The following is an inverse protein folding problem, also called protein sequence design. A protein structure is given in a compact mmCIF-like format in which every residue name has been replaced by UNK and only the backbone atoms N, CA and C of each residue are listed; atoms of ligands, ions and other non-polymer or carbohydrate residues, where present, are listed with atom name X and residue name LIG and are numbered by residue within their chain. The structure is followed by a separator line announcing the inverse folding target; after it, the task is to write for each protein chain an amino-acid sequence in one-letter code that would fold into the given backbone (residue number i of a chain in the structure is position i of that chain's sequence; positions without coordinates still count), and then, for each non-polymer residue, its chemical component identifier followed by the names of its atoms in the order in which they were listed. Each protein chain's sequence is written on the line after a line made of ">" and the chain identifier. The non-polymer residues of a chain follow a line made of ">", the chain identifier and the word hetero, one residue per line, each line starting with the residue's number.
data_IF_151539128004
#
_entry.id   IF_151539128004
#
_cell.length_a   1.000
_cell.length_b   1.000
_cell.length_c   1.000
_cell.angle_alpha   90.00
_cell.angle_beta   90.00
_cell.angle_gamma   90.00
#
_symmetry.space_group_name_H-M   'P 1'
#
loop_
_entity.id
_entity.type
_entity.pdbx_description
1 polymer ?
#
# COMPACT_ATOMS: atom_id res chain seq x y z
N UNK A 1 26.44 17.60 63.05
CA UNK A 1 27.34 16.54 62.33
C UNK A 1 26.54 16.34 60.99
N UNK A 2 27.60 17.15 59.99
CA UNK A 2 27.00 18.01 58.91
C UNK A 2 26.86 16.36 57.65
N UNK A 3 26.02 15.92 57.28
CA UNK A 3 25.66 14.88 56.40
C UNK A 3 25.45 15.12 54.65
N UNK A 4 26.59 14.80 54.21
CA UNK A 4 26.79 15.74 52.44
C UNK A 4 25.67 15.33 51.64
N UNK A 5 25.16 16.16 51.35
CA UNK A 5 24.03 15.87 49.94
C UNK A 5 24.37 15.75 48.63
N UNK A 6 24.84 14.51 48.53
CA UNK A 6 25.30 13.91 47.12
C UNK A 6 24.37 14.15 46.26
N UNK A 7 23.87 14.82 45.35
CA UNK A 7 24.30 15.17 44.18
C UNK A 7 23.21 14.12 43.17
N UNK A 8 22.01 14.65 42.69
CA UNK A 8 21.31 14.44 41.73
C UNK A 8 21.82 13.67 40.74
N UNK A 9 21.44 12.52 40.31
CA UNK A 9 21.57 12.02 38.53
C UNK A 9 20.43 10.91 38.64
N UNK A 10 19.39 11.62 37.94
CA UNK A 10 18.24 10.57 37.29
C UNK A 10 18.79 11.05 35.45
N UNK A 11 19.47 10.12 35.29
CA UNK A 11 19.81 9.98 33.72
C UNK A 11 18.74 8.80 33.20
N UNK A 12 17.81 9.51 33.47
CA UNK A 12 16.51 8.47 32.75
C UNK A 12 16.62 8.40 31.12
N UNK A 13 17.28 7.67 30.61
CA UNK A 13 17.69 7.70 28.83
C UNK A 13 16.23 7.65 28.03
N UNK A 14 15.87 9.08 27.40
CA UNK A 14 14.87 8.47 26.66
C UNK A 14 15.82 8.89 25.40
N UNK A 15 16.17 7.56 24.82
CA UNK A 15 17.04 7.29 23.70
C UNK A 15 16.64 5.64 23.15
N UNK A 16 15.34 5.80 22.65
CA UNK A 16 14.65 4.45 22.04
C UNK A 16 13.78 4.10 20.77
N UNK A 17 13.52 5.71 20.28
CA UNK A 17 12.78 5.64 18.88
C UNK A 17 13.25 5.94 17.67
N UNK A 18 14.47 5.24 17.46
CA UNK A 18 15.35 5.67 15.95
C UNK A 18 15.82 4.17 15.68
N UNK A 19 15.13 3.08 15.61
CA UNK A 19 15.59 2.34 15.07
C UNK A 19 14.94 2.45 13.70
N UNK A 20 15.86 2.64 12.53
CA UNK A 20 15.69 3.04 11.60
C UNK A 20 14.53 1.98 10.61
N UNK A 21 13.71 2.41 9.77
CA UNK A 21 12.81 1.63 8.47
C UNK A 21 13.81 0.67 8.33
N UNK A 22 13.72 -0.58 7.94
CA UNK A 22 14.33 -1.26 7.40
C UNK A 22 14.63 -1.85 6.22
N UNK A 23 15.31 -2.29 5.60
CA UNK A 23 16.28 -2.62 3.89
C UNK A 23 15.32 -3.34 3.56
N UNK A 24 13.96 -3.71 4.05
CA UNK A 24 13.38 -4.35 3.00
C UNK A 24 12.18 -3.69 2.49
N UNK A 25 12.17 -2.67 2.96
CA UNK A 25 11.20 -1.35 2.13
C UNK A 25 11.42 -1.12 0.96
N UNK A 26 12.35 -1.07 0.28
CA UNK A 26 12.79 -0.45 -1.24
C UNK A 26 12.22 -1.89 -1.95
N UNK A 27 12.55 -3.05 -1.82
CA UNK A 27 12.09 -3.94 -3.19
C UNK A 27 10.01 -3.87 -3.45
N UNK A 28 9.67 -3.54 -2.09
CA UNK A 28 8.13 -3.03 -1.79
C UNK A 28 7.59 -2.47 -2.91
N UNK A 29 8.63 -1.31 -3.06
CA UNK A 29 7.76 -0.03 -4.19
C UNK A 29 8.77 0.07 -5.48
N UNK A 30 9.23 -1.01 -5.35
CA UNK A 30 10.07 -0.97 -6.90
C UNK A 30 9.03 -1.08 -7.97
N UNK A 31 7.98 -1.63 -8.02
CA UNK A 31 7.21 -1.54 -9.11
C UNK A 31 6.58 -0.02 -9.68
N UNK A 32 6.84 0.17 -11.10
CA UNK A 32 6.53 1.18 -11.72
C UNK A 32 5.58 1.01 -12.97
N UNK A 33 5.30 -0.06 -12.59
CA UNK A 33 3.92 -0.52 -13.45
C UNK A 33 2.46 -1.25 -12.98
N UNK A 34 1.46 -0.86 -13.79
CA UNK A 34 0.15 -2.14 -12.89
C UNK A 34 0.54 -3.63 -13.04
N UNK A 35 1.14 -3.91 -14.14
CA UNK A 35 1.89 -5.23 -14.70
C UNK A 35 3.36 -5.65 -13.28
N UNK A 36 4.10 -4.78 -13.00
CA UNK A 36 5.18 -5.35 -11.60
C UNK A 36 3.91 -5.45 -10.72
N UNK A 37 3.06 -4.20 -10.52
CA UNK A 37 2.07 -4.41 -9.15
C UNK A 37 1.16 -5.52 -9.26
N UNK A 38 0.77 -6.04 -10.28
CA UNK A 38 0.25 -7.31 -10.20
C UNK A 38 1.04 -8.82 -9.82
N UNK A 39 2.59 -8.47 -10.40
CA UNK A 39 3.12 -9.42 -9.74
C UNK A 39 3.78 -9.45 -8.33
N UNK A 40 3.60 -8.00 -7.87
CA UNK A 40 4.01 -8.18 -6.09
C UNK A 40 2.87 -8.28 -5.26
N UNK A 41 1.44 -7.89 -6.03
CA UNK A 41 0.15 -8.57 -5.15
C UNK A 41 0.34 -10.45 -4.86
N UNK A 42 1.07 -10.98 -5.82
CA UNK A 42 1.14 -12.33 -5.66
C UNK A 42 1.91 -12.41 -4.22
N UNK A 43 3.25 -12.15 -4.91
CA UNK A 43 4.25 -12.30 -4.42
C UNK A 43 4.02 -11.96 -2.53
N UNK A 44 3.75 -10.94 -2.12
CA UNK A 44 3.70 -10.32 -1.28
C UNK A 44 3.06 -10.86 -0.28
N UNK A 45 1.71 -11.64 -1.12
CA UNK A 45 0.38 -12.27 -0.42
C UNK A 45 0.80 -13.30 -0.18
N UNK A 46 1.42 -14.57 -0.48
CA UNK A 46 1.97 -15.69 -0.82
C UNK A 46 1.32 -16.57 0.23
N UNK A 47 2.03 -15.78 1.54
CA UNK A 47 1.72 -16.80 2.81
C UNK A 47 0.74 -15.99 3.88
N UNK A 48 -0.08 -15.43 3.37
CA UNK A 48 -0.91 -14.02 4.20
C UNK A 48 -2.37 -14.89 4.27
N UNK A 49 -3.08 -14.60 4.93
CA UNK A 49 -4.49 -14.94 5.49
C UNK A 49 -5.14 -15.37 4.02
N UNK A 50 -5.84 -16.51 4.00
CA UNK A 50 -6.37 -17.37 2.56
C UNK A 50 -7.53 -15.60 2.01
N UNK A 51 -8.16 -15.06 3.09
CA UNK A 51 -8.79 -13.97 2.50
C UNK A 51 -8.26 -13.33 1.71
N UNK A 52 -6.92 -12.87 2.57
CA UNK A 52 -6.23 -11.54 1.80
C UNK A 52 -5.36 -12.38 0.66
N UNK A 53 -4.95 -13.62 0.88
CA UNK A 53 -4.34 -14.02 -1.19
C UNK A 53 -5.30 -13.67 -1.75
N UNK A 54 -6.31 -14.40 -1.24
CA UNK A 54 -7.59 -14.36 -2.57
C UNK A 54 -7.80 -13.29 -3.01
N UNK A 55 -7.57 -11.97 -2.37
CA UNK A 55 -7.89 -10.77 -2.58
C UNK A 55 -6.72 -9.95 -3.36
N UNK A 56 -5.65 -10.35 -2.86
CA UNK A 56 -4.68 -9.98 -3.64
C UNK A 56 -4.35 -10.41 -4.99
N UNK A 57 -4.44 -12.04 -5.30
CA UNK A 57 -4.72 -12.75 -6.74
C UNK A 57 -5.78 -12.17 -6.91
N UNK A 58 -6.71 -11.62 -6.42
CA UNK A 58 -8.58 -11.32 -7.70
C UNK A 58 -7.42 -9.71 -7.85
N UNK A 59 -7.10 -9.12 -7.01
CA UNK A 59 -6.22 -7.74 -8.01
C UNK A 59 -5.27 -7.94 -8.92
N UNK A 60 -4.54 -8.87 -9.21
CA UNK A 60 -3.70 -8.81 -9.97
C UNK A 60 -4.02 -9.46 -11.26
N UNK A 61 -4.95 -10.72 -11.08
CA UNK A 61 -5.71 -11.38 -12.39
C UNK A 61 -6.35 -9.93 -13.19
N UNK A 62 -7.16 -9.41 -12.54
CA UNK A 62 -7.79 -7.80 -12.46
C UNK A 62 -6.89 -6.49 -13.44
N UNK A 63 -5.50 -6.89 -12.84
CA UNK A 63 -5.01 -5.63 -13.33
C UNK A 63 -4.11 -6.32 -14.57
N UNK A 64 -3.70 -7.09 -14.71
CA UNK A 64 -3.59 -7.97 -15.76
C UNK A 64 -4.48 -8.46 -17.26
N UNK A 65 -5.82 -8.26 -17.30
CA UNK A 65 -6.59 -8.33 -17.68
C UNK A 65 -6.99 -6.88 -18.36
N UNK A 66 -6.92 -5.68 -17.31
CA UNK A 66 -7.04 -4.79 -17.87
C UNK A 66 -8.65 -3.79 -17.08
N UNK A 67 -9.01 -4.76 -16.11
CA UNK A 67 -10.25 -5.24 -15.32
C UNK A 67 -9.97 -4.12 -14.16
N UNK A 68 -10.12 -2.63 -14.16
CA UNK A 68 -9.26 -1.53 -13.50
C UNK A 68 -10.43 -1.55 -12.66
N UNK A 69 -11.86 -1.27 -12.25
CA UNK A 69 -13.00 -1.31 -11.31
C UNK A 69 -12.50 -2.87 -10.78
N UNK A 70 -12.76 -3.96 -10.88
CA UNK A 70 -12.36 -4.80 -10.20
C UNK A 70 -11.06 -4.92 -9.25
N UNK A 71 -9.76 -4.33 -9.72
CA UNK A 71 -8.60 -3.77 -9.25
C UNK A 71 -8.75 -3.30 -7.93
N UNK A 72 -9.33 -1.93 -8.78
CA UNK A 72 -9.26 -1.02 -7.38
C UNK A 72 -10.61 -1.64 -6.10
N UNK A 73 -11.58 -1.83 -6.49
CA UNK A 73 -12.37 -2.51 -5.79
C UNK A 73 -11.45 -3.43 -4.77
N UNK A 74 -10.25 -4.64 -5.68
CA UNK A 74 -9.88 -5.77 -4.41
C UNK A 74 -8.68 -4.67 -3.73
N UNK A 75 -8.20 -3.61 -4.13
CA UNK A 75 -7.15 -2.89 -3.31
C UNK A 75 -8.00 -2.01 -2.52
N UNK A 76 -8.28 -1.86 -2.57
CA UNK A 76 -9.66 -1.17 -1.25
C UNK A 76 -10.12 -2.09 -0.35
N UNK A 77 -10.14 -3.25 -0.65
CA UNK A 77 -10.65 -4.13 0.41
C UNK A 77 -9.08 -4.68 1.25
N UNK A 78 -8.54 -5.21 0.42
CA UNK A 78 -7.33 -5.22 1.27
C UNK A 78 -6.98 -3.46 2.24
N UNK A 79 -7.04 -2.87 1.71
CA UNK A 79 -7.01 -1.49 2.63
C UNK A 79 -7.63 -1.41 3.88
N UNK A 80 -8.83 -1.86 3.47
CA UNK A 80 -9.96 -2.08 4.85
C UNK A 80 -9.12 -2.89 5.79
N UNK A 81 -8.73 -4.08 5.69
CA UNK A 81 -7.95 -4.63 6.27
C UNK A 81 -7.03 -4.78 6.82
N UNK A 82 -6.39 -3.28 6.77
CA UNK A 82 -5.13 -2.93 6.92
C UNK A 82 -4.23 -3.12 8.68
N UNK A 83 -5.00 -3.97 9.23
CA UNK A 83 -4.83 -4.30 10.69
C UNK A 83 -4.43 -5.69 10.72
N UNK A 84 -4.91 -6.56 9.79
CA UNK A 84 -3.91 -8.02 9.42
C UNK A 84 -2.46 -7.82 8.28
N UNK A 85 -2.53 -6.77 7.73
CA UNK A 85 -1.28 -6.62 7.07
C UNK A 85 -0.46 -6.40 7.88
N UNK A 86 1.22 -6.34 7.17
CA UNK A 86 2.43 -6.02 7.54
C UNK A 86 3.02 -4.68 6.65
N UNK A 87 3.73 -3.99 7.25
CA UNK A 87 4.49 -2.92 6.35
C UNK A 87 4.64 -3.51 5.27
N UNK A 88 5.72 -4.13 4.54
CA UNK A 88 5.38 -4.29 2.86
C UNK A 88 4.55 -4.69 2.05
N UNK A 89 3.43 -4.94 2.86
CA UNK A 89 1.91 -5.86 2.42
C UNK A 89 1.16 -4.27 2.13
N UNK A 90 1.44 -3.56 3.07
CA UNK A 90 0.63 -2.27 2.78
C UNK A 90 1.52 -1.51 2.22
N UNK A 91 2.69 -1.23 1.86
CA UNK A 91 3.21 -0.49 0.88
C UNK A 91 3.17 -1.48 -0.37
N UNK A 92 3.27 -2.27 -0.73
CA UNK A 92 2.63 -3.19 -1.89
C UNK A 92 1.39 -2.66 -2.46
N UNK A 93 0.34 -2.96 -1.64
CA UNK A 93 -1.12 -2.38 -1.92
C UNK A 93 -1.36 -1.09 -2.49
N UNK A 94 -0.51 -0.29 -1.63
CA UNK A 94 -0.49 1.49 -1.74
C UNK A 94 0.09 1.65 -3.04
N UNK A 95 1.45 1.42 -3.77
CA UNK A 95 1.78 1.30 -4.44
C UNK A 95 1.13 0.73 -5.63
N UNK A 96 0.89 -0.75 -5.97
CA UNK A 96 -0.25 -1.13 -6.80
C UNK A 96 -1.53 0.07 -6.83
N UNK A 97 -2.05 0.63 -5.54
CA UNK A 97 -2.73 1.75 -5.81
C UNK A 97 -2.75 2.70 -6.84
N UNK A 98 -1.37 3.28 -6.47
CA UNK A 98 -0.84 4.17 -7.41
C UNK A 98 -1.45 3.87 -8.83
N UNK A 99 -0.13 2.64 -9.09
CA UNK A 99 0.39 2.16 -10.63
C UNK A 99 -1.21 2.12 -11.29
N UNK A 100 -2.29 1.18 -10.98
CA UNK A 100 -3.50 1.31 -11.14
C UNK A 100 -4.30 2.67 -11.75
N UNK A 101 -3.81 3.35 -11.02
CA UNK A 101 -4.51 5.01 -11.21
C UNK A 101 -3.65 5.55 -12.55
N UNK A 102 -2.40 5.24 -12.71
CA UNK A 102 -1.30 5.98 -13.57
C UNK A 102 -1.81 4.87 -14.90
N UNK A 103 -2.13 3.92 -14.75
CA UNK A 103 -2.68 3.08 -16.22
C UNK A 103 -4.28 3.53 -16.32
N UNK A 104 -5.20 3.81 -15.45
CA UNK A 104 -6.70 3.96 -15.70
C UNK A 104 -6.44 5.57 -16.62
N UNK A 105 -5.66 6.40 -16.12
CA UNK A 105 -4.77 7.62 -16.63
C UNK A 105 -4.77 7.65 -18.07
N UNK A 106 -3.66 6.37 -18.22
CA UNK A 106 -2.94 6.17 -19.39
C UNK A 106 -4.25 5.92 -20.75
N UNK A 107 -4.83 4.78 -20.31
CA UNK A 107 -5.84 4.41 -20.93
C UNK A 107 -6.63 5.46 -21.03
N UNK A 108 -7.30 6.34 -20.20
CA UNK A 108 -8.27 7.28 -20.76
C UNK A 108 -7.41 8.31 -21.64
N UNK A 109 -6.40 8.32 -21.76
CA UNK A 109 -5.87 9.55 -22.48
C UNK A 109 -5.87 8.88 -23.84
N UNK A 110 -5.60 7.25 -24.02
CA UNK A 110 -6.07 6.71 -25.29
C UNK A 110 -7.18 6.66 -25.91
N UNK A 111 -7.96 6.67 -25.08
CA UNK A 111 -9.48 7.36 -25.44
C UNK A 111 -10.52 5.88 -24.94
N UNK A 112 -10.02 5.19 -23.92
CA UNK A 112 -11.05 4.41 -23.29
C UNK A 112 -11.89 4.90 -22.87
N UNK A 113 -13.23 4.64 -23.20
CA UNK A 113 -14.68 5.01 -22.46
C UNK A 113 -14.66 4.70 -20.97
N UNK A 114 -14.41 3.33 -20.84
CA UNK A 114 -14.72 2.93 -19.21
C UNK A 114 -13.57 3.82 -18.57
N UNK A 115 -12.22 3.77 -18.86
CA UNK A 115 -11.28 4.56 -18.01
C UNK A 115 -11.44 5.94 -18.04
N UNK A 116 -11.81 6.44 -18.97
CA UNK A 116 -12.63 8.07 -18.67
C UNK A 116 -14.15 8.25 -17.77
N UNK A 117 -14.81 6.97 -17.87
CA UNK A 117 -16.44 7.06 -17.34
C UNK A 117 -15.56 6.91 -15.88
N UNK A 118 -14.60 6.26 -15.51
CA UNK A 118 -14.30 6.21 -13.76
C UNK A 118 -13.53 7.19 -13.25
N UNK A 119 -12.46 8.07 -14.29
CA UNK A 119 -12.06 9.51 -13.62
C UNK A 119 -13.26 10.30 -13.68
N UNK A 120 -14.19 10.18 -14.22
CA UNK A 120 -15.44 11.18 -14.19
C UNK A 120 -16.15 10.99 -12.84
N UNK A 121 -16.57 9.99 -12.70
CA UNK A 121 -16.73 8.94 -11.21
C UNK A 121 -16.15 9.49 -10.28
N UNK A 122 -14.40 9.04 -10.48
CA UNK A 122 -13.79 9.60 -8.85
C UNK A 122 -13.75 11.05 -9.27
N UNK A 123 -13.63 12.10 -9.85
CA UNK A 123 -14.34 13.35 -10.36
C UNK A 123 -15.24 13.79 -9.33
N UNK A 124 -16.06 13.64 -9.50
CA UNK A 124 -17.35 13.82 -9.43
C UNK A 124 -17.26 13.44 -7.46
N UNK A 125 -17.21 12.55 -7.31
CA UNK A 125 -17.19 12.10 -5.64
C UNK A 125 -15.91 12.56 -4.69
N UNK A 126 -15.26 13.70 -5.58
CA UNK A 126 -14.47 14.56 -4.57
C UNK A 126 -14.64 15.99 -4.80
N UNK A 127 -15.98 16.35 -5.35
CA UNK A 127 -16.59 17.64 -5.59
C UNK A 127 -17.64 17.75 -4.67
N UNK A 128 -18.37 16.68 -4.04
CA UNK A 128 -19.26 16.48 -2.77
C UNK A 128 -19.07 16.51 -1.84
#
# INVERSE_FOLDING_TARGET
>A
MINNFKIRILAFSIAFLLIGCGDSTEDALQADTAEESANDLVSYFENADPKLKKLAKTASDALEQGNYPLAVQSINQLKANGRELNVDQLMVITEAGVNVQSAIIKASEKGDRKAQMMLNMQNASRRN
#
